data_IF_080737109706
#
_entry.id   IF_080737109706
#
_cell.length_a   1.000
_cell.length_b   1.000
_cell.length_c   1.000
_cell.angle_alpha   90.00
_cell.angle_beta   90.00
_cell.angle_gamma   90.00
#
_symmetry.space_group_name_H-M   'P 1'
#
loop_
_entity.id
_entity.type
_entity.pdbx_description
1 polymer ?
#
# COMPACT_ATOMS: atom_id res chain seq x y z
N UNK A 1 -25.33 -26.25 75.86
CA UNK A 1 -25.13 -25.04 74.99
C UNK A 1 -26.38 -25.51 74.55
N UNK A 2 -26.90 -24.36 73.66
CA UNK A 2 -28.36 -25.14 73.14
C UNK A 2 -28.15 -24.84 72.01
N UNK A 3 -28.23 -25.61 71.09
CA UNK A 3 -28.81 -26.08 69.36
C UNK A 3 -29.20 -24.91 68.58
N UNK A 4 -29.58 -24.06 69.13
CA UNK A 4 -30.03 -22.22 69.37
C UNK A 4 -28.81 -21.78 68.68
N UNK A 5 -27.43 -21.75 69.41
CA UNK A 5 -26.46 -20.98 69.30
C UNK A 5 -25.88 -21.19 68.02
N UNK A 6 -25.63 -23.03 67.92
CA UNK A 6 -24.77 -23.07 66.61
C UNK A 6 -25.29 -22.97 65.37
N UNK A 7 -26.73 -22.64 65.48
CA UNK A 7 -27.54 -22.40 64.15
C UNK A 7 -27.57 -20.56 63.75
N UNK A 8 -27.24 -20.28 64.87
CA UNK A 8 -27.32 -18.73 65.31
C UNK A 8 -25.82 -18.15 64.35
N UNK A 9 -24.54 -19.23 64.68
CA UNK A 9 -23.01 -18.87 64.05
C UNK A 9 -22.74 -19.55 62.93
N UNK A 10 -23.63 -20.57 62.88
CA UNK A 10 -23.62 -21.29 61.42
C UNK A 10 -24.71 -20.12 60.26
N UNK A 11 -25.65 -19.32 60.12
CA UNK A 11 -25.54 -18.19 59.73
C UNK A 11 -25.07 -16.85 59.75
N UNK A 12 -24.37 -16.44 60.83
CA UNK A 12 -23.62 -15.34 60.86
C UNK A 12 -22.36 -15.61 60.24
N UNK A 13 -21.63 -17.05 60.06
CA UNK A 13 -20.49 -17.38 59.46
C UNK A 13 -20.79 -17.48 57.56
N UNK A 14 -22.42 -18.28 57.09
CA UNK A 14 -23.10 -17.78 56.10
C UNK A 14 -23.13 -16.70 55.52
N UNK A 15 -23.55 -15.81 56.59
CA UNK A 15 -23.61 -14.29 55.95
C UNK A 15 -22.33 -13.61 55.51
N UNK A 16 -21.06 -13.97 56.61
CA UNK A 16 -19.71 -12.97 56.33
C UNK A 16 -19.25 -14.07 54.82
N UNK A 17 -19.42 -15.16 54.83
CA UNK A 17 -19.18 -15.65 53.09
C UNK A 17 -19.31 -14.92 51.90
N UNK A 18 -20.61 -14.65 52.13
CA UNK A 18 -21.88 -13.94 50.81
C UNK A 18 -20.73 -12.34 50.49
N UNK A 19 -20.15 -11.70 51.81
CA UNK A 19 -20.03 -10.63 51.71
C UNK A 19 -18.12 -10.57 50.81
N UNK A 20 -17.71 -11.91 50.70
CA UNK A 20 -16.39 -12.11 50.36
C UNK A 20 -17.00 -11.90 48.37
N UNK A 21 -17.41 -11.08 48.52
CA UNK A 21 -17.40 -10.37 46.78
C UNK A 21 -16.08 -10.26 46.41
N UNK A 22 -15.02 -10.50 46.10
CA UNK A 22 -14.03 -10.13 45.37
C UNK A 22 -13.92 -9.24 44.18
N UNK A 23 -14.13 -7.93 44.50
CA UNK A 23 -13.97 -7.15 43.49
C UNK A 23 -12.65 -7.38 42.68
N UNK A 24 -12.84 -7.86 41.41
CA UNK A 24 -12.31 -8.05 40.13
C UNK A 24 -11.80 -6.58 40.05
N UNK A 25 -10.91 -6.14 39.96
CA UNK A 25 -10.42 -4.96 39.61
C UNK A 25 -10.27 -4.84 38.21
N UNK A 26 -10.55 -4.08 37.41
CA UNK A 26 -10.15 -3.98 36.06
C UNK A 26 -8.69 -4.22 35.87
N UNK A 27 -8.59 -5.77 35.32
CA UNK A 27 -7.49 -6.10 34.92
C UNK A 27 -6.19 -4.35 34.31
N UNK A 28 -5.13 -4.81 34.74
CA UNK A 28 -4.30 -3.20 33.67
C UNK A 28 -4.50 -3.24 32.73
N UNK A 29 -5.37 -1.91 32.43
CA UNK A 29 -5.45 -1.15 31.35
C UNK A 29 -3.84 -1.28 30.76
N UNK A 30 -4.24 -1.68 29.53
CA UNK A 30 -2.62 -1.76 28.63
C UNK A 30 -2.26 -0.01 28.58
N UNK A 31 -1.04 0.16 27.87
CA UNK A 31 -0.64 1.39 27.40
C UNK A 31 -1.20 2.13 26.72
N UNK A 32 -0.80 3.27 26.15
CA UNK A 32 -1.55 3.93 24.96
C UNK A 32 -1.23 2.72 23.71
N UNK A 33 -1.94 2.98 23.00
CA UNK A 33 -2.13 2.03 21.66
C UNK A 33 -0.96 2.29 20.77
N UNK A 34 0.13 2.32 20.32
CA UNK A 34 0.62 1.99 19.39
C UNK A 34 0.35 2.40 18.39
N UNK A 35 0.45 3.91 17.79
CA UNK A 35 0.40 3.92 16.11
C UNK A 35 1.35 4.27 15.51
N UNK A 36 2.36 3.90 15.68
CA UNK A 36 3.69 3.92 14.83
C UNK A 36 3.59 2.52 14.18
N UNK A 37 3.98 3.15 12.62
CA UNK A 37 4.16 1.65 11.35
C UNK A 37 5.11 1.11 11.62
N UNK A 38 5.47 -0.49 11.63
CA UNK A 38 6.74 -0.74 11.56
C UNK A 38 8.03 -0.25 10.77
N UNK A 39 8.90 0.03 10.89
CA UNK A 39 10.56 0.90 10.67
C UNK A 39 11.12 -0.03 9.88
N UNK A 40 11.54 -0.03 8.80
CA UNK A 40 12.32 -0.82 8.19
C UNK A 40 13.95 -0.46 9.00
N UNK A 41 14.74 -1.86 8.92
CA UNK A 41 16.04 -2.04 9.40
C UNK A 41 16.74 -2.29 8.83
N UNK A 42 16.65 -3.50 7.34
CA UNK A 42 17.37 -4.04 6.54
C UNK A 42 16.50 -4.63 5.61
N UNK A 43 17.05 -4.69 4.14
CA UNK A 43 16.90 -5.55 2.94
C UNK A 43 17.80 -6.26 2.47
N UNK A 44 17.66 -7.17 2.09
CA UNK A 44 18.50 -8.09 1.19
C UNK A 44 17.66 -9.18 0.17
N UNK A 45 18.37 -8.86 -0.83
CA UNK A 45 19.18 -7.62 -1.34
C UNK A 45 18.68 -6.21 -1.13
N UNK A 46 19.57 -5.11 -0.98
CA UNK A 46 18.91 -3.74 -1.28
C UNK A 46 17.99 -3.25 -1.94
N UNK A 47 17.25 -2.36 -1.24
CA UNK A 47 16.02 -1.47 -2.75
C UNK A 47 17.12 -0.76 -3.68
N UNK A 48 16.27 -1.58 -5.01
CA UNK A 48 17.30 -0.72 -6.24
C UNK A 48 18.47 -1.45 -6.61
N UNK A 49 18.60 -2.65 -6.15
CA UNK A 49 19.84 -3.77 -6.55
C UNK A 49 19.61 -4.08 -8.21
N UNK A 50 20.48 -3.88 -8.91
CA UNK A 50 20.66 -4.00 -10.30
C UNK A 50 21.71 -5.25 -10.82
N UNK A 51 21.47 -6.38 -11.42
CA UNK A 51 21.69 -7.69 -12.05
C UNK A 51 20.92 -8.70 -10.73
N UNK A 52 19.84 -8.43 -10.56
CA UNK A 52 19.24 -9.34 -9.45
C UNK A 52 19.32 -10.94 -9.76
N UNK A 53 19.50 -11.47 -9.33
CA UNK A 53 19.84 -12.82 -9.35
C UNK A 53 19.70 -13.66 -8.68
N UNK A 54 19.04 -12.81 -7.10
CA UNK A 54 18.29 -14.25 -6.06
C UNK A 54 17.38 -14.50 -6.55
N UNK A 55 16.98 -15.89 -5.63
CA UNK A 55 15.62 -16.20 -5.36
C UNK A 55 14.74 -15.67 -4.15
N UNK A 56 15.49 -15.08 -3.59
CA UNK A 56 14.66 -14.75 -2.08
C UNK A 56 14.92 -13.16 -2.17
N UNK A 57 14.05 -12.54 -0.97
CA UNK A 57 14.33 -10.87 -1.14
C UNK A 57 13.56 -11.16 0.66
N UNK A 58 14.81 -10.72 1.56
CA UNK A 58 13.98 -10.57 3.22
C UNK A 58 14.40 -9.29 3.75
N UNK A 59 13.05 -8.94 3.99
CA UNK A 59 13.17 -7.08 4.65
C UNK A 59 12.85 -7.40 5.92
N UNK A 60 14.13 -6.82 6.68
CA UNK A 60 13.97 -6.88 7.89
C UNK A 60 13.13 -5.38 8.84
N UNK A 61 12.51 -5.66 9.67
CA UNK A 61 11.69 -4.65 10.83
C UNK A 61 12.41 -4.80 11.78
N UNK A 62 11.66 -3.26 12.61
CA UNK A 62 12.42 -3.16 13.78
C UNK A 62 11.50 -3.73 15.18
N UNK A 63 9.87 -4.25 14.53
CA UNK A 63 9.25 -4.92 15.53
C UNK A 63 8.86 -6.56 14.49
N UNK A 64 7.59 -7.29 15.40
CA UNK A 64 7.07 -7.76 15.09
C UNK A 64 6.00 -7.47 13.51
N UNK A 65 5.76 -8.41 12.50
CA UNK A 65 4.93 -7.35 11.59
C UNK A 65 4.11 -9.00 11.27
N UNK A 66 3.05 -8.43 10.88
CA UNK A 66 2.09 -9.51 9.72
C UNK A 66 1.85 -9.10 8.77
N UNK A 67 0.96 -9.74 7.89
CA UNK A 67 0.40 -9.34 6.27
C UNK A 67 -1.02 -9.45 6.18
N UNK A 68 -1.71 -8.83 5.98
CA UNK A 68 -3.18 -8.30 5.44
C UNK A 68 -3.41 -8.07 4.10
N UNK A 69 -3.81 -9.04 3.87
CA UNK A 69 -4.98 -8.77 2.36
C UNK A 69 -3.80 -9.48 1.63
N UNK A 70 -2.74 -10.06 1.57
CA UNK A 70 -1.86 -10.07 0.41
C UNK A 70 -2.69 -9.98 -1.02
N UNK A 71 -3.67 -11.00 -1.19
CA UNK A 71 -3.74 -10.97 -2.38
C UNK A 71 -5.15 -9.43 -2.57
N UNK A 72 -5.23 -8.62 -2.35
CA UNK A 72 -5.82 -7.16 -2.54
C UNK A 72 -4.61 -6.27 -2.34
N UNK A 73 -3.16 -6.34 -1.49
CA UNK A 73 -2.73 -5.18 -1.24
C UNK A 73 -1.31 -5.33 -2.35
N UNK A 74 -0.67 -6.66 -2.04
CA UNK A 74 0.87 -6.82 -2.84
C UNK A 74 0.21 -6.68 -4.37
N UNK A 75 0.59 -6.39 -5.44
CA UNK A 75 1.08 -5.97 -6.67
C UNK A 75 2.12 -6.04 -6.91
N UNK A 76 2.73 -7.15 -8.34
CA UNK A 76 3.83 -7.18 -8.31
C UNK A 76 3.91 -6.77 -10.26
N UNK A 77 5.24 -5.90 -10.74
CA UNK A 77 4.81 -5.38 -11.77
C UNK A 77 6.55 -5.49 -12.30
N UNK A 78 6.82 -6.46 -13.50
CA UNK A 78 5.39 -6.88 -14.44
C UNK A 78 4.65 -7.74 -13.59
N UNK A 79 3.61 -8.55 -14.00
CA UNK A 79 2.63 -9.05 -13.04
C UNK A 79 3.53 -10.35 -13.30
N UNK A 80 3.22 -11.71 -13.02
CA UNK A 80 3.86 -12.97 -13.17
C UNK A 80 2.36 -13.76 -12.39
N UNK A 81 2.75 -15.00 -13.97
CA UNK A 81 1.75 -16.32 -13.88
C UNK A 81 2.08 -16.83 -12.40
N UNK A 82 2.83 -16.63 -11.79
CA UNK A 82 3.23 -17.78 -10.78
C UNK A 82 3.76 -16.84 -9.50
N UNK A 83 2.85 -16.15 -8.93
CA UNK A 83 2.88 -15.06 -8.16
C UNK A 83 3.89 -15.85 -7.10
N UNK A 84 5.03 -14.61 -6.42
CA UNK A 84 5.32 -15.00 -5.56
C UNK A 84 4.91 -15.36 -4.23
N UNK A 85 5.59 -16.23 -3.03
CA UNK A 85 5.38 -16.58 -2.28
C UNK A 85 5.60 -15.60 -0.86
N UNK A 86 4.87 -14.81 -0.77
CA UNK A 86 5.66 -13.84 0.24
C UNK A 86 4.85 -13.78 1.62
N UNK A 87 5.54 -14.16 2.80
CA UNK A 87 5.54 -14.48 4.23
C UNK A 87 5.79 -13.67 5.31
N UNK A 88 5.49 -13.05 6.38
CA UNK A 88 5.68 -12.21 7.58
C UNK A 88 6.60 -13.98 8.34
N UNK A 89 7.71 -13.18 8.73
CA UNK A 89 8.00 -14.41 9.93
C UNK A 89 8.65 -13.88 10.73
N UNK A 90 8.19 -13.63 12.24
CA UNK A 90 8.50 -12.79 13.00
C UNK A 90 8.78 -11.19 13.13
N UNK A 91 10.14 -10.64 12.63
CA UNK A 91 10.33 -8.95 11.91
C UNK A 91 10.44 -9.46 10.76
N UNK A 92 10.45 -10.27 10.02
CA UNK A 92 10.77 -10.26 8.40
C UNK A 92 10.16 -10.63 7.63
N UNK A 93 10.39 -10.10 6.90
CA UNK A 93 9.40 -10.00 5.47
C UNK A 93 9.73 -10.94 4.62
N UNK A 94 9.59 -11.93 4.25
CA UNK A 94 10.39 -13.07 3.06
C UNK A 94 9.37 -13.03 1.51
N UNK A 95 9.69 -12.97 0.63
CA UNK A 95 9.58 -13.02 -0.47
C UNK A 95 10.52 -13.99 -1.33
N UNK A 96 9.88 -14.85 -1.79
CA UNK A 96 10.72 -16.24 -2.52
C UNK A 96 9.76 -16.32 -4.40
N UNK A 97 10.90 -16.19 -5.33
CA UNK A 97 10.14 -16.24 -6.63
C UNK A 97 9.74 -17.51 -7.48
N UNK A 98 8.68 -17.69 -7.41
CA UNK A 98 8.27 -19.08 -7.87
C UNK A 98 8.33 -19.72 -9.74
N UNK A 99 8.49 -18.74 -10.56
CA UNK A 99 9.31 -18.55 -11.59
C UNK A 99 10.19 -17.52 -12.03
N UNK A 100 11.38 -18.28 -13.07
CA UNK A 100 12.50 -17.35 -13.80
C UNK A 100 12.34 -15.69 -14.21
N UNK A 101 12.68 -14.50 -13.40
CA UNK A 101 12.66 -13.71 -13.78
C UNK A 101 13.16 -13.12 -14.95
N UNK A 102 12.12 -12.35 -16.13
CA UNK A 102 12.77 -11.93 -17.73
C UNK A 102 13.92 -11.04 -17.52
N UNK A 103 15.12 -11.80 -18.25
CA UNK A 103 16.25 -10.60 -18.31
C UNK A 103 15.75 -9.50 -18.48
N UNK A 104 16.52 -8.73 -17.98
CA UNK A 104 17.08 -6.78 -18.75
C UNK A 104 15.70 -6.20 -17.85
N UNK A 105 15.20 -6.83 -17.28
CA UNK A 105 13.51 -6.25 -16.30
C UNK A 105 13.47 -5.31 -15.13
N UNK A 106 12.95 -4.32 -15.46
CA UNK A 106 13.06 -3.49 -13.71
C UNK A 106 11.46 -4.58 -13.00
N UNK A 107 11.77 -4.92 -11.92
CA UNK A 107 10.39 -5.03 -10.93
C UNK A 107 10.17 -4.44 -10.03
N UNK A 108 8.49 -4.15 -9.92
CA UNK A 108 8.19 -3.67 -8.44
C UNK A 108 7.36 -4.56 -7.76
N UNK A 109 7.74 -4.28 -6.49
CA UNK A 109 6.53 -4.88 -5.75
C UNK A 109 6.09 -4.03 -5.12
N UNK A 110 4.54 -3.54 -4.90
CA UNK A 110 4.26 -2.80 -4.10
C UNK A 110 3.36 -3.74 -3.44
N UNK A 111 3.69 -2.56 -1.90
CA UNK A 111 2.65 -3.61 -0.88
C UNK A 111 1.75 -2.96 -0.25
N UNK A 112 1.62 -1.76 -0.72
CA UNK A 112 0.08 -0.95 -0.43
C UNK A 112 0.18 -0.99 1.35
N UNK A 113 -1.08 -1.49 1.63
CA UNK A 113 -1.21 -1.69 3.41
C UNK A 113 -1.20 -3.43 3.83
N UNK A 114 -0.70 -3.92 3.38
CA UNK A 114 -0.52 -5.20 3.28
C UNK A 114 0.56 -5.34 4.88
N UNK A 115 1.93 -4.46 5.40
CA UNK A 115 2.61 -5.19 6.15
C UNK A 115 1.99 -4.31 7.04
N UNK A 116 1.94 -4.87 8.16
CA UNK A 116 1.05 -4.41 9.63
C UNK A 116 2.06 -4.86 10.45
N UNK A 117 2.04 -4.04 11.18
CA UNK A 117 2.58 -4.18 12.99
C UNK A 117 1.39 -5.72 13.45
N UNK A 118 1.95 -6.13 14.34
CA UNK A 118 1.40 -7.84 14.89
C UNK A 118 0.38 -7.19 15.78
N UNK A 119 0.65 -6.48 16.88
CA UNK A 119 -0.45 -6.32 18.25
C UNK A 119 -1.94 -5.19 17.53
N UNK A 120 -0.97 -4.35 17.31
CA UNK A 120 -1.97 -3.05 17.04
C UNK A 120 -2.50 -3.08 15.19
N UNK A 121 -1.87 -3.51 14.39
CA UNK A 121 -2.53 -3.82 12.93
C UNK A 121 -2.58 -2.06 12.52
N UNK A 122 -1.27 -1.62 12.82
CA UNK A 122 -0.75 -0.14 11.87
C UNK A 122 -0.37 -0.35 10.85
N UNK A 123 -0.63 0.15 9.75
CA UNK A 123 -0.24 -0.74 8.18
C UNK A 123 1.15 0.43 8.14
N UNK A 124 2.06 -0.07 7.76
CA UNK A 124 3.18 0.47 6.98
C UNK A 124 2.72 0.44 4.99
N UNK A 125 2.29 2.21 4.94
CA UNK A 125 1.54 2.49 3.70
C UNK A 125 2.51 2.92 2.54
N UNK A 126 2.57 2.77 1.60
CA UNK A 126 3.96 3.21 0.46
C UNK A 126 4.81 2.54 0.23
N UNK A 127 5.03 0.85 1.26
CA UNK A 127 6.30 0.95 0.68
C UNK A 127 6.51 0.03 -0.30
N UNK A 128 7.60 0.16 -1.07
CA UNK A 128 7.93 -0.31 -2.50
C UNK A 128 9.00 -0.75 -2.56
N UNK A 129 9.32 -1.81 -3.19
CA UNK A 129 10.41 -2.94 -2.85
C UNK A 129 10.39 -2.73 -4.89
N UNK A 130 12.01 -2.37 -5.31
CA UNK A 130 12.22 -2.10 -7.02
C UNK A 130 13.95 -2.84 -7.30
N UNK A 131 13.59 -3.93 -8.22
CA UNK A 131 14.97 -3.96 -8.23
C UNK A 131 14.94 -4.41 -9.99
N UNK A 132 16.41 -4.89 -10.49
CA UNK A 132 16.28 -4.71 -12.06
C UNK A 132 17.33 -6.06 -12.09
N UNK A 133 16.56 -6.99 -12.88
CA UNK A 133 17.92 -7.72 -13.63
C UNK A 133 19.00 -7.66 -14.62
N UNK A 134 18.74 -6.38 -15.09
CA UNK A 134 19.30 -5.58 -16.12
C UNK A 134 20.42 -4.58 -15.47
N UNK A 135 21.24 -3.74 -16.20
CA UNK A 135 22.24 -2.58 -16.14
C UNK A 135 21.51 -1.49 -15.33
N UNK A 136 20.24 -0.95 -15.29
CA UNK A 136 19.87 -0.15 -14.80
C UNK A 136 18.30 -0.43 -14.35
N UNK A 137 17.97 0.78 -13.52
CA UNK A 137 16.02 0.73 -13.53
C UNK A 137 15.42 1.53 -14.10
N UNK A 138 14.57 1.27 -14.84
CA UNK A 138 13.34 2.17 -15.36
C UNK A 138 12.52 3.01 -14.84
N UNK A 139 12.50 4.34 -15.09
CA UNK A 139 12.26 5.35 -14.15
C UNK A 139 10.80 6.53 -14.50
N UNK A 140 10.62 6.04 -15.80
CA UNK A 140 9.49 6.92 -16.11
C UNK A 140 8.04 6.04 -15.95
N UNK A 141 7.17 7.18 -15.41
CA UNK A 141 6.01 6.68 -15.11
C UNK A 141 4.66 7.67 -15.87
N UNK A 142 3.56 6.66 -15.65
CA UNK A 142 2.15 7.83 -16.54
C UNK A 142 1.08 7.95 -15.06
N UNK A 143 0.57 8.93 -15.27
CA UNK A 143 -0.46 8.78 -14.26
C UNK A 143 -1.74 9.25 -14.53
N UNK A 144 -3.03 8.85 -13.98
CA UNK A 144 -4.68 9.24 -14.11
C UNK A 144 -5.39 8.80 -13.42
N UNK A 145 -7.09 9.22 -14.02
CA UNK A 145 -8.01 8.62 -13.57
C UNK A 145 -8.73 7.66 -13.95
N UNK A 146 -9.65 6.06 -12.81
CA UNK A 146 -10.50 5.38 -13.51
C UNK A 146 -11.95 6.08 -13.03
N UNK A 147 -13.13 6.50 -14.04
CA UNK A 147 -14.31 6.97 -13.53
C UNK A 147 -15.44 5.54 -14.10
N UNK A 148 -16.36 5.34 -13.38
CA UNK A 148 -17.31 4.66 -14.28
C UNK A 148 -18.00 5.58 -15.25
N UNK A 149 -18.19 4.78 -16.42
CA UNK A 149 -18.52 5.48 -17.24
C UNK A 149 -19.95 6.08 -17.13
N UNK A 150 -20.89 5.39 -16.40
CA UNK A 150 -22.50 5.81 -16.19
C UNK A 150 -23.24 6.76 -15.31
N UNK A 151 -22.27 7.08 -14.12
CA UNK A 151 -22.53 7.73 -13.52
C UNK A 151 -20.80 8.48 -12.37
N UNK A 152 -19.91 8.48 -13.56
CA UNK A 152 -18.54 9.39 -13.64
C UNK A 152 -18.04 9.57 -12.11
N UNK A 153 -18.45 8.63 -10.95
CA UNK A 153 -17.94 7.91 -10.21
C UNK A 153 -16.07 7.67 -10.35
N UNK A 154 -15.39 7.90 -9.07
CA UNK A 154 -14.35 7.24 -9.41
C UNK A 154 -14.30 6.00 -9.11
N UNK A 155 -13.74 4.78 -9.93
CA UNK A 155 -13.47 3.37 -9.98
C UNK A 155 -12.27 2.90 -8.84
N UNK A 156 -12.63 2.57 -7.58
CA UNK A 156 -11.30 2.27 -6.70
C UNK A 156 -10.76 0.83 -6.97
N UNK A 157 -9.94 0.40 -6.64
CA UNK A 157 -9.25 -0.95 -6.99
C UNK A 157 -9.16 -1.86 -8.27
N UNK A 158 -9.38 -0.97 -9.37
CA UNK A 158 -9.33 -1.19 -10.48
C UNK A 158 -7.80 -1.28 -10.67
N UNK A 159 -7.54 -2.81 -11.85
CA UNK A 159 -6.28 -3.11 -12.48
C UNK A 159 -5.94 -2.63 -13.33
N UNK A 160 -4.83 -1.33 -13.60
CA UNK A 160 -4.60 -0.48 -14.66
C UNK A 160 -3.20 -0.86 -15.35
N UNK A 161 -3.60 -1.40 -16.16
CA UNK A 161 -2.15 -1.92 -17.15
C UNK A 161 -1.31 -1.33 -17.97
N UNK A 162 0.05 -1.54 -18.44
CA UNK A 162 -0.04 -1.20 -20.33
C UNK A 162 0.32 -2.40 -20.97
N UNK A 163 0.34 -2.58 -22.35
CA UNK A 163 0.90 -2.89 -23.48
C UNK A 163 1.67 -2.41 -24.26
N UNK A 164 3.25 -2.79 -24.25
CA UNK A 164 3.85 -2.19 -25.16
C UNK A 164 3.37 -3.01 -26.56
N UNK A 165 3.00 -4.05 -26.52
CA UNK A 165 2.77 -4.84 -28.04
C UNK A 165 1.22 -4.12 -28.18
N UNK A 166 1.17 -3.50 -29.78
CA UNK A 166 0.16 -2.63 -29.95
C UNK A 166 -0.82 -2.93 -30.58
N UNK A 167 -0.57 -4.61 -30.97
CA UNK A 167 -2.03 -5.32 -31.46
C UNK A 167 -3.47 -5.28 -30.99
N UNK A 168 -4.29 -5.63 -31.81
CA UNK A 168 -5.56 -5.56 -30.95
C UNK A 168 -5.88 -7.16 -30.33
N UNK A 169 -4.99 -8.22 -30.32
CA UNK A 169 -4.74 -9.48 -30.00
C UNK A 169 -4.26 -9.54 -28.51
N UNK A 170 -3.23 -8.11 -28.15
CA UNK A 170 -2.55 -8.40 -27.16
C UNK A 170 -3.09 -8.38 -25.94
N UNK A 171 -3.86 -7.55 -25.91
CA UNK A 171 -4.94 -7.84 -24.45
C UNK A 171 -5.04 -9.32 -24.06
N UNK A 172 -5.80 -9.80 -24.93
CA UNK A 172 -6.60 -11.56 -24.70
C UNK A 172 -5.24 -12.22 -24.90
N UNK A 173 -3.92 -11.90 -24.98
CA UNK A 173 -3.15 -13.22 -25.19
C UNK A 173 -1.82 -13.14 -25.09
N UNK A 174 -1.65 -11.81 -24.05
CA UNK A 174 -0.49 -11.31 -23.03
C UNK A 174 -0.79 -10.98 -22.13
N UNK A 175 -0.17 -11.17 -21.15
CA UNK A 175 -0.14 -10.10 -19.50
C UNK A 175 0.04 -9.06 -19.93
N UNK A 176 -0.19 -7.70 -19.30
CA UNK A 176 0.53 -6.35 -19.40
C UNK A 176 1.80 -6.33 -18.96
N UNK A 177 2.45 -5.56 -19.75
CA UNK A 177 3.99 -4.79 -19.38
C UNK A 177 3.87 -4.39 -18.19
N UNK A 178 2.89 -3.71 -17.50
CA UNK A 178 2.95 -3.33 -16.24
C UNK A 178 1.70 -2.78 -15.97
N UNK A 179 1.55 -2.97 -14.61
CA UNK A 179 0.46 -3.01 -13.84
C UNK A 179 0.39 -2.05 -12.54
N UNK A 180 -0.47 -1.41 -12.11
CA UNK A 180 -0.97 -0.71 -10.96
C UNK A 180 -2.40 -1.12 -10.69
N UNK A 181 -2.58 -0.37 -9.36
CA UNK A 181 -4.80 -0.12 -9.02
C UNK A 181 -4.61 0.99 -8.61
N UNK A 182 -6.06 1.69 -8.87
CA UNK A 182 -6.63 2.80 -8.22
C UNK A 182 -6.72 2.76 -6.99
N UNK A 183 -6.42 4.15 -6.51
CA UNK A 183 -6.85 4.69 -5.00
C UNK A 183 -8.48 4.27 -4.99
N UNK A 184 -8.63 4.77 -3.34
CA UNK A 184 -10.03 5.33 -2.98
C UNK A 184 -10.64 6.72 -4.21
N UNK A 185 -9.85 7.34 -4.72
CA UNK A 185 -10.12 8.09 -5.65
C UNK A 185 -9.89 8.12 -7.19
N UNK A 186 -9.84 6.64 -7.44
CA UNK A 186 -9.81 6.25 -9.12
C UNK A 186 -8.38 6.92 -9.76
N UNK A 187 -7.72 7.56 -8.74
CA UNK A 187 -6.14 7.63 -9.33
C UNK A 187 -5.48 6.40 -9.08
N UNK A 188 -4.63 6.17 -10.68
CA UNK A 188 -3.58 5.34 -10.70
C UNK A 188 -2.21 6.16 -11.15
N UNK A 189 -1.08 5.54 -10.59
CA UNK A 189 0.07 5.53 -10.93
C UNK A 189 0.97 4.76 -11.18
N UNK A 190 1.39 4.11 -13.11
CA UNK A 190 2.36 3.39 -12.83
C UNK A 190 3.87 3.87 -13.19
N UNK A 191 4.81 2.83 -12.05
CA UNK A 191 5.74 3.69 -12.12
C UNK A 191 6.63 2.64 -13.02
N UNK A 192 8.17 2.97 -13.13
CA UNK A 192 9.19 1.75 -13.32
C UNK A 192 9.13 1.42 -14.93
N UNK A 193 8.44 2.62 -15.59
CA UNK A 193 8.02 2.09 -17.36
C UNK A 193 9.36 2.35 -18.00
N UNK A 194 9.94 1.72 -19.17
CA UNK A 194 11.17 1.88 -20.15
C UNK A 194 10.17 2.83 -20.85
N UNK A 195 11.63 3.42 -21.25
CA UNK A 195 11.25 3.88 -22.77
C UNK A 195 10.50 3.35 -23.69
N UNK A 196 9.44 4.30 -24.41
CA UNK A 196 8.35 3.57 -25.51
C UNK A 196 7.09 3.81 -25.41
N UNK A 197 6.75 2.76 -26.80
CA UNK A 197 5.03 3.55 -26.60
C UNK A 197 4.27 2.71 -26.04
N UNK A 198 2.83 3.12 -25.57
CA UNK A 198 1.81 1.51 -24.86
C UNK A 198 0.62 2.21 -25.07
N UNK A 199 0.00 1.38 -25.12
CA UNK A 199 -1.32 1.37 -25.08
C UNK A 199 -2.02 1.15 -23.35
N UNK A 200 -2.68 1.76 -23.30
CA UNK A 200 -3.26 2.20 -21.53
C UNK A 200 -4.94 1.28 -21.49
N UNK A 201 -5.18 0.34 -20.69
CA UNK A 201 -6.16 -0.09 -20.15
C UNK A 201 -6.25 0.03 -18.93
N UNK A 202 -7.92 -0.46 -18.14
CA UNK A 202 -8.26 -0.71 -16.95
C UNK A 202 -9.04 -1.58 -16.67
N UNK A 203 -9.28 -2.91 -16.14
CA UNK A 203 -9.84 -4.05 -16.18
C UNK A 203 -10.29 -4.60 -14.58
N UNK A 204 -11.07 -5.35 -14.80
CA UNK A 204 -11.63 -6.12 -13.84
C UNK A 204 -11.20 -7.37 -13.65
N UNK A 205 -10.21 -7.76 -13.67
CA UNK A 205 -9.05 -8.76 -13.91
C UNK A 205 -9.86 -10.12 -13.01
N UNK A 206 -10.94 -10.86 -13.01
CA UNK A 206 -11.41 -11.93 -11.81
C UNK A 206 -10.79 -13.26 -12.20
N UNK A 207 -10.27 -13.37 -12.95
CA UNK A 207 -9.08 -14.72 -13.78
C UNK A 207 -7.82 -14.26 -12.97
N UNK A 208 -7.62 -13.83 -12.88
CA UNK A 208 -6.60 -13.11 -11.96
C UNK A 208 -5.09 -13.79 -13.13
N UNK A 209 -5.06 -13.58 -14.62
CA UNK A 209 -4.21 -13.84 -15.37
C UNK A 209 -3.62 -12.69 -16.23
N UNK A 210 -4.34 -11.71 -15.54
CA UNK A 210 -3.40 -9.85 -16.08
C UNK A 210 -3.92 -10.08 -17.93
N UNK A 211 -5.05 -10.88 -18.28
CA UNK A 211 -5.49 -10.36 -19.38
C UNK A 211 -7.19 -10.73 -19.59
N UNK A 212 -7.48 -9.40 -20.57
CA UNK A 212 -8.86 -9.42 -20.85
C UNK A 212 -9.80 -11.01 -21.60
N UNK A 213 -10.74 -11.28 -20.31
CA UNK A 213 -11.31 -12.52 -20.52
C UNK A 213 -12.89 -11.74 -21.02
N UNK A 214 -13.71 -12.64 -21.87
CA UNK A 214 -15.18 -12.17 -22.37
C UNK A 214 -15.66 -11.99 -20.79
N UNK A 215 -16.46 -10.98 -20.73
CA UNK A 215 -17.34 -11.01 -19.80
C UNK A 215 -16.93 -9.52 -18.74
N UNK A 216 -15.31 -9.85 -18.32
CA UNK A 216 -14.34 -8.89 -17.94
C UNK A 216 -15.09 -7.66 -18.14
N UNK A 217 -14.99 -6.84 -17.48
CA UNK A 217 -15.55 -5.06 -17.45
C UNK A 217 -14.24 -4.59 -17.83
N UNK A 218 -13.80 -3.45 -18.89
CA UNK A 218 -12.39 -2.94 -19.22
C UNK A 218 -12.84 -1.16 -19.23
N UNK A 219 -11.80 -1.23 -19.62
CA UNK A 219 -11.45 0.52 -19.94
C UNK A 219 -10.39 0.29 -21.11
N UNK A 220 -10.77 1.42 -21.61
CA UNK A 220 -9.16 1.81 -22.51
C UNK A 220 -9.38 3.15 -23.12
N UNK A 221 -7.71 3.48 -23.83
CA UNK A 221 -8.11 4.89 -24.79
C UNK A 221 -7.31 4.20 -25.68
N UNK A 222 -8.15 4.43 -26.88
CA UNK A 222 -7.66 4.15 -28.43
C UNK A 222 -5.94 4.93 -28.69
N UNK A 223 -5.69 6.10 -27.81
CA UNK A 223 -4.47 7.17 -27.86
C UNK A 223 -3.29 6.02 -27.61
N UNK A 224 -2.12 5.74 -28.32
CA UNK A 224 -0.78 5.66 -27.66
C UNK A 224 0.27 6.66 -27.14
N UNK A 225 0.14 5.90 -25.20
CA UNK A 225 1.29 6.59 -25.02
C UNK A 225 2.56 6.29 -24.77
N UNK A 226 3.51 7.84 -25.08
CA UNK A 226 4.64 7.85 -24.74
C UNK A 226 5.01 8.29 -23.55
N UNK A 227 5.78 7.32 -22.58
CA UNK A 227 6.00 8.36 -21.27
C UNK A 227 7.58 9.06 -21.53
N UNK A 228 7.47 10.33 -20.58
CA UNK A 228 8.57 11.00 -20.81
C UNK A 228 8.65 11.76 -19.61
N UNK A 229 9.74 12.63 -18.86
CA UNK A 229 9.77 13.28 -18.01
C UNK A 229 10.05 14.96 -18.51
N UNK A 230 9.70 15.37 -17.43
CA UNK A 230 10.05 16.98 -17.64
C UNK A 230 10.71 17.85 -16.61
N UNK A 231 11.59 18.60 -16.03
CA UNK A 231 12.40 19.26 -15.34
C UNK A 231 12.23 20.74 -15.37
N UNK A 232 10.96 20.94 -13.99
CA UNK A 232 10.33 22.38 -14.17
C UNK A 232 10.63 22.61 -12.86
N UNK A 233 11.04 24.55 -12.93
CA UNK A 233 11.51 25.08 -11.84
C UNK A 233 9.51 25.31 -11.50
N UNK A 234 9.87 25.21 -9.60
CA UNK A 234 8.37 25.24 -8.84
C UNK A 234 8.55 26.32 -7.69
N UNK A 235 8.09 27.10 -7.55
CA UNK A 235 7.46 27.69 -6.46
C UNK A 235 7.59 26.67 -4.69
N UNK A 236 8.61 26.33 -4.00
CA UNK A 236 8.21 25.90 -3.22
C UNK A 236 8.39 26.79 -1.75
N UNK A 237 7.20 26.80 -1.09
CA UNK A 237 7.12 27.43 0.05
C UNK A 237 7.32 26.54 1.37
N UNK A 238 8.47 27.08 1.94
CA UNK A 238 8.81 26.99 3.84
C UNK A 238 7.83 27.39 4.63
N UNK A 239 7.10 26.63 5.44
CA UNK A 239 6.71 26.85 6.71
C UNK A 239 7.12 27.05 7.81
N UNK A 240 7.20 27.81 8.47
CA UNK A 240 7.79 27.89 10.09
C UNK A 240 6.35 27.85 11.41
N UNK A 241 6.52 27.22 12.07
CA UNK A 241 5.71 26.92 13.25
C UNK A 241 5.98 27.72 14.10
N UNK A 242 5.29 28.92 14.39
CA UNK A 242 5.85 30.07 15.34
C UNK A 242 5.13 29.66 16.40
N UNK A 243 5.24 29.88 17.82
CA UNK A 243 4.88 29.28 19.16
C UNK A 243 4.66 31.52 19.60
N UNK A 244 3.27 31.26 19.21
CA UNK A 244 2.40 32.49 20.25
C UNK A 244 2.09 32.21 21.44
N UNK A 245 1.79 33.04 22.09
CA UNK A 245 1.09 33.20 23.87
C UNK A 245 -0.15 33.80 23.30
N UNK A 246 -1.47 33.09 23.36
CA UNK A 246 -2.77 33.72 23.39
C UNK A 246 -3.04 34.97 24.38
N UNK A 247 -3.20 36.08 23.65
CA UNK A 247 -2.88 37.37 25.23
C UNK A 247 -4.25 37.16 26.28
N UNK A 248 -5.02 36.46 26.08
CA UNK A 248 -5.86 36.39 26.93
C UNK A 248 -6.32 35.34 27.51
N UNK A 249 -5.91 33.87 26.53
CA UNK A 249 -5.98 32.30 27.54
C UNK A 249 -4.95 32.36 28.24
N UNK A 250 -3.72 32.47 27.24
CA UNK A 250 -2.28 32.41 27.93
C UNK A 250 -1.88 31.26 27.45
N UNK A 251 -2.32 30.62 26.82
CA UNK A 251 -2.36 29.24 26.27
C UNK A 251 -1.39 29.46 24.83
N UNK A 252 -0.58 28.29 24.65
CA UNK A 252 0.41 28.13 23.73
C UNK A 252 -0.01 28.02 22.21
N UNK A 253 -0.20 29.15 21.31
CA UNK A 253 -0.41 29.38 19.73
C UNK A 253 0.33 28.72 18.66
N UNK A 254 0.10 27.68 17.99
CA UNK A 254 1.04 26.98 16.93
C UNK A 254 0.32 27.73 15.77
N UNK A 255 0.78 28.97 15.34
CA UNK A 255 0.93 29.26 13.81
C UNK A 255 1.65 29.26 13.31
N UNK A 256 1.32 28.62 11.83
CA UNK A 256 2.04 28.26 10.13
C UNK A 256 2.44 29.90 9.70
N UNK A 257 3.32 30.14 9.44
CA UNK A 257 3.75 31.20 8.96
C UNK A 257 4.52 31.28 8.04
N UNK A 258 4.80 31.41 6.73
CA UNK A 258 5.19 31.25 5.45
C UNK A 258 6.76 31.70 5.92
N UNK A 259 7.94 31.11 5.99
CA UNK A 259 9.47 31.67 6.51
C UNK A 259 9.81 32.02 4.94
N UNK A 260 9.91 31.15 3.80
CA UNK A 260 10.59 31.37 2.43
C UNK A 260 10.13 31.00 1.91
N UNK A 261 10.08 31.54 0.69
CA UNK A 261 9.32 30.76 -1.14
C UNK A 261 10.79 30.84 -1.48
N UNK A 262 11.18 29.23 -1.94
CA UNK A 262 12.44 28.93 -3.12
C UNK A 262 12.09 28.45 -4.46
N UNK A 263 13.01 28.61 -5.31
CA UNK A 263 12.45 27.70 -6.54
C UNK A 263 13.10 26.73 -6.23
N UNK A 264 12.70 25.64 -6.82
CA UNK A 264 13.47 23.89 -6.75
C UNK A 264 13.09 23.64 -8.11
N UNK A 265 13.83 23.07 -8.55
CA UNK A 265 13.61 21.86 -10.27
C UNK A 265 12.89 21.02 -9.32
N UNK A 266 11.48 20.51 -9.99
CA UNK A 266 11.31 19.22 -9.70
C UNK A 266 11.03 18.42 -10.87
N UNK A 267 10.88 16.87 -10.85
CA UNK A 267 10.73 16.09 -12.00
C UNK A 267 9.21 15.60 -12.21
N UNK A 268 8.68 15.90 -13.39
CA UNK A 268 7.35 15.86 -13.29
C UNK A 268 7.26 14.69 -14.42
N UNK A 269 6.54 13.26 -14.13
CA UNK A 269 6.49 12.16 -15.08
C UNK A 269 5.44 12.36 -15.88
N UNK A 270 5.30 12.30 -17.24
CA UNK A 270 4.15 12.55 -18.45
C UNK A 270 3.90 11.62 -19.20
N UNK A 271 2.54 11.46 -19.73
CA UNK A 271 1.25 11.97 -19.50
C UNK A 271 0.88 11.37 -17.59
N UNK A 272 0.20 12.51 -16.89
CA UNK A 272 -0.11 12.83 -15.48
C UNK A 272 -1.38 13.42 -15.12
N UNK A 273 -2.23 12.82 -16.32
CA UNK A 273 -3.62 13.10 -16.37
C UNK A 273 -4.60 12.48 -17.05
N UNK A 274 -4.08 11.31 -17.41
CA UNK A 274 -5.16 10.14 -18.21
C UNK A 274 -6.62 10.14 -17.76
N UNK A 275 -7.38 9.62 -18.89
CA UNK A 275 -8.60 9.46 -17.94
C UNK A 275 -9.15 8.09 -18.78
N UNK A 276 -9.71 7.12 -17.76
CA UNK A 276 -9.90 5.84 -18.44
C UNK A 276 -11.52 5.96 -17.83
N UNK A 277 -12.59 5.46 -18.90
CA UNK A 277 -13.54 5.12 -19.14
C UNK A 277 -14.09 3.76 -18.78
N UNK A 278 -14.47 3.18 -17.89
CA UNK A 278 -15.00 2.24 -17.16
C UNK A 278 -16.14 1.24 -17.67
N UNK A 279 -16.42 0.64 -18.60
CA UNK A 279 -17.73 -0.21 -18.70
C UNK A 279 -18.14 -1.49 -18.40
N UNK A 280 -19.09 -1.74 -17.45
CA UNK A 280 -19.48 -2.67 -17.25
C UNK A 280 -20.32 -3.54 -18.22
N UNK A 281 -20.27 -4.65 -18.62
CA UNK A 281 -21.24 -5.22 -20.20
C UNK A 281 -22.47 -5.85 -19.00
N UNK A 282 -23.61 -5.65 -18.94
CA UNK A 282 -24.66 -5.84 -18.51
C UNK A 282 -25.24 -8.06 -18.86
#
# INVERSE_FOLDING_TARGET
MSIRHYTIYFVLVALLACTACANRGSGPQGGPRDTIPPALVKETPINGTLHFDAKRIEVQFDEYIQLADIQKNVLISPPQLNPPEVKAIGKTLSIVFNEDLQDSTTYTIDFGAAICDYNEKTPLEGYVYSFSTGDFIDTLAVSGRVYNAENLNPMPEVLVGIHSNHSDTALNTLPFSRITRSDTEGYFTIHNIREGSYRLYALNDISRDYMYQPGEALAFDDSIITPYFERREVQDTLWRDTLGIDPVTKDTLFTEQIDTIQTVTRTFFLPDSLVLWYFEED
#
